data_IF_627150423126
#
_entry.id   IF_627150423126
#
_cell.length_a   1.000
_cell.length_b   1.000
_cell.length_c   1.000
_cell.angle_alpha   90.00
_cell.angle_beta   90.00
_cell.angle_gamma   90.00
#
_symmetry.space_group_name_H-M   'P 1'
#
loop_
_entity.id
_entity.type
_entity.pdbx_description
1 polymer ?
#
# COMPACT_ATOMS: atom_id res chain seq x y z
N UNK A 1 -4.23 13.97 -9.48
CA UNK A 1 -3.63 13.92 -7.99
C UNK A 1 -3.62 12.04 -7.62
N UNK A 2 -2.24 12.13 -6.11
CA UNK A 2 -2.30 10.95 -5.92
C UNK A 2 -2.77 10.36 -4.52
N UNK A 3 -3.94 10.77 -4.21
CA UNK A 3 -4.42 10.30 -2.72
C UNK A 3 -4.44 9.01 -2.22
N UNK A 4 -4.30 9.29 -0.87
CA UNK A 4 -3.49 7.91 -0.15
C UNK A 4 -4.39 6.88 -0.39
N UNK A 5 -5.86 6.99 -0.22
CA UNK A 5 -6.60 5.79 -0.64
C UNK A 5 -6.71 5.30 -2.44
N UNK A 6 -6.79 6.42 -3.48
CA UNK A 6 -6.79 6.19 -4.13
C UNK A 6 -5.29 4.88 -5.29
N UNK A 7 -4.10 5.52 -4.00
CA UNK A 7 -2.89 4.64 -4.05
C UNK A 7 -3.37 3.53 -3.84
N UNK A 8 -3.63 3.29 -2.22
CA UNK A 8 -3.79 2.01 -1.84
C UNK A 8 -4.49 0.98 -2.58
N UNK A 9 -5.35 1.81 -3.16
CA UNK A 9 -6.57 0.57 -4.20
C UNK A 9 -6.01 0.22 -5.40
N UNK A 10 -4.79 0.94 -6.16
CA UNK A 10 -3.74 0.56 -6.74
C UNK A 10 -2.91 -0.46 -6.72
N UNK A 11 -2.27 0.13 -5.53
CA UNK A 11 -1.12 -1.08 -4.85
C UNK A 11 -2.12 -2.42 -4.74
N UNK A 12 -3.23 -2.50 -3.92
CA UNK A 12 -3.40 -4.20 -3.95
C UNK A 12 -3.49 -4.61 -5.50
N UNK A 13 -4.04 -3.94 -6.14
CA UNK A 13 -3.64 -5.00 -8.17
C UNK A 13 -2.60 -5.29 -8.21
N UNK A 14 -0.92 -4.46 -7.58
CA UNK A 14 -0.16 -4.96 -7.76
C UNK A 14 -0.05 -5.79 -6.87
N UNK A 15 -0.19 -6.00 -5.71
CA UNK A 15 -0.01 -7.19 -4.44
C UNK A 15 -0.87 -8.39 -5.55
N UNK A 16 -1.55 -8.46 -5.65
CA UNK A 16 -2.63 -9.55 -6.40
C UNK A 16 -1.57 -9.71 -7.91
N UNK A 17 -1.21 -9.34 -8.38
CA UNK A 17 -0.43 -9.56 -9.90
C UNK A 17 0.99 -10.28 -9.51
N UNK A 18 1.42 -10.37 -8.15
CA UNK A 18 2.30 -10.71 -7.25
C UNK A 18 3.32 -9.98 -6.83
N UNK A 19 3.48 -8.56 -6.67
CA UNK A 19 4.06 -7.94 -6.33
C UNK A 19 4.75 -8.26 -4.80
N UNK A 20 5.56 -8.33 -4.11
CA UNK A 20 6.09 -8.48 -3.06
C UNK A 20 6.66 -7.25 -1.98
N UNK A 21 6.73 -6.15 -2.88
CA UNK A 21 7.54 -5.17 -2.11
C UNK A 21 6.37 -3.98 -2.86
N UNK A 22 5.74 -3.12 -2.11
CA UNK A 22 4.85 -1.94 -2.66
C UNK A 22 5.53 -0.37 -1.81
N UNK A 23 6.24 0.31 -1.76
CA UNK A 23 6.43 1.59 -1.91
C UNK A 23 6.42 2.92 -2.41
N UNK A 24 6.87 3.85 -1.64
CA UNK A 24 6.44 5.55 -2.60
C UNK A 24 7.81 5.92 -2.73
N UNK A 25 7.69 6.85 -4.14
CA UNK A 25 8.67 7.61 -4.36
C UNK A 25 7.72 9.33 -4.40
N UNK A 26 7.78 10.45 -5.13
CA UNK A 26 7.59 11.42 -4.80
C UNK A 26 5.88 11.10 -4.55
N UNK A 27 5.83 12.08 -3.79
CA UNK A 27 4.20 13.14 -3.35
C UNK A 27 3.61 11.35 -2.59
N UNK A 28 4.18 9.96 -2.70
CA UNK A 28 3.91 9.18 -1.96
C UNK A 28 4.66 9.52 -0.35
N UNK A 29 3.44 9.96 0.49
CA UNK A 29 3.93 9.84 1.85
C UNK A 29 3.41 9.14 3.10
N UNK A 30 3.63 9.62 4.31
CA UNK A 30 3.39 9.12 5.24
C UNK A 30 1.89 8.35 5.02
N UNK A 31 0.92 9.74 4.38
CA UNK A 31 -0.11 8.85 4.58
C UNK A 31 -0.87 7.82 3.67
N UNK A 32 -0.04 7.88 2.51
CA UNK A 32 -0.12 6.77 1.46
C UNK A 32 0.06 5.45 2.26
N UNK A 33 1.35 5.49 2.66
CA UNK A 33 1.64 4.37 3.38
C UNK A 33 0.50 3.58 4.64
N UNK A 34 0.11 4.75 5.53
CA UNK A 34 -0.66 4.22 6.08
C UNK A 34 -1.84 3.81 5.46
N UNK A 35 -2.51 4.21 4.51
CA UNK A 35 -3.32 4.18 3.84
C UNK A 35 -3.48 2.41 2.98
N UNK A 36 -2.29 2.41 2.54
CA UNK A 36 -2.02 1.14 1.60
C UNK A 36 -2.06 0.08 3.13
N UNK A 37 -1.12 0.26 4.23
CA UNK A 37 -1.16 -0.69 5.25
C UNK A 37 -2.27 -1.34 5.65
N UNK A 38 -2.94 -0.25 6.33
CA UNK A 38 -4.98 -0.18 6.59
C UNK A 38 -5.59 -1.75 5.30
N UNK A 39 -5.23 -1.29 3.92
CA UNK A 39 -6.20 -1.86 2.73
C UNK A 39 -5.46 -3.29 2.66
N UNK A 40 -3.88 -3.36 2.90
CA UNK A 40 -3.37 -4.69 2.97
C UNK A 40 -4.04 -5.39 4.05
N UNK A 41 -4.09 -4.55 5.23
CA UNK A 41 -4.30 -5.83 6.77
C UNK A 41 -5.68 -6.17 6.54
N UNK A 42 -7.00 -5.46 5.88
CA UNK A 42 -8.29 -5.62 5.57
C UNK A 42 -8.17 -6.71 4.53
N UNK A 43 -7.32 -6.63 3.61
CA UNK A 43 -7.47 -7.89 2.53
C UNK A 43 -6.86 -9.25 3.24
N UNK A 44 -6.08 -9.12 4.28
CA UNK A 44 -5.68 -10.04 4.96
C UNK A 44 -3.83 -10.59 4.56
N UNK A 45 -3.28 -9.36 3.86
CA UNK A 45 -2.47 -9.75 3.70
C UNK A 45 -1.35 -9.73 4.95
N UNK A 46 0.03 -10.42 4.90
CA UNK A 46 0.85 -10.58 5.64
C UNK A 46 1.84 -9.18 5.47
N UNK A 47 1.73 -8.39 6.26
CA UNK A 47 3.28 -7.44 6.57
C UNK A 47 4.13 -7.76 7.41
N UNK A 48 5.44 -7.30 6.58
CA UNK A 48 6.60 -8.25 7.21
C UNK A 48 7.19 -6.38 7.28
N UNK A 49 8.15 -6.43 8.82
CA UNK A 49 9.51 -5.07 8.72
C UNK A 49 8.26 -4.46 9.17
N UNK A 50 7.83 -4.21 10.43
CA UNK A 50 7.44 -3.45 11.59
C UNK A 50 7.70 -4.33 12.61
N UNK A 51 8.25 -3.83 13.85
CA UNK A 51 8.10 -4.19 15.01
C UNK A 51 6.62 -4.22 15.45
#
# INVERSE_FOLDING_TARGET
>A
DLDPEAYAGQAIGWVEAGAHIVGGCCEVGPAHIAALRGRLEQAGHKISGVP
#
